data_IF_977775676443
#
_entry.id   IF_977775676443
#
_cell.length_a   1.000
_cell.length_b   1.000
_cell.length_c   1.000
_cell.angle_alpha   90.00
_cell.angle_beta   90.00
_cell.angle_gamma   90.00
#
_symmetry.space_group_name_H-M   'P 1'
#
loop_
_entity.id
_entity.type
_entity.pdbx_description
1 polymer ?
#
# COMPACT_ATOMS: atom_id res chain seq x y z
N UNK A 1 -2.19 81.65 23.39
CA UNK A 1 -2.57 80.56 22.34
C UNK A 1 -1.27 79.28 22.16
N UNK A 2 -1.89 78.52 23.00
CA UNK A 2 -0.98 77.35 23.48
C UNK A 2 -1.70 76.12 22.17
N UNK A 3 -0.46 75.61 22.12
CA UNK A 3 -0.81 73.97 21.14
C UNK A 3 -0.41 73.19 21.90
N UNK A 4 -0.98 71.84 22.36
CA UNK A 4 -0.73 70.89 23.09
C UNK A 4 -0.48 69.82 21.94
N UNK A 5 1.05 69.04 21.59
CA UNK A 5 1.15 67.79 21.18
C UNK A 5 0.27 66.43 21.69
N UNK A 6 -0.01 65.94 21.48
CA UNK A 6 -0.64 64.37 21.61
C UNK A 6 0.59 63.58 21.93
N UNK A 7 0.84 62.88 23.04
CA UNK A 7 1.99 61.96 23.39
C UNK A 7 1.57 60.43 23.24
N UNK A 8 2.75 59.93 21.80
CA UNK A 8 2.26 59.01 21.13
C UNK A 8 2.57 57.66 22.48
N UNK A 9 1.63 57.07 22.91
CA UNK A 9 2.13 55.44 23.51
C UNK A 9 2.66 54.05 22.94
N UNK A 10 3.46 54.35 23.05
CA UNK A 10 4.18 53.12 22.12
C UNK A 10 4.37 51.77 23.27
N UNK A 11 3.19 51.02 22.99
CA UNK A 11 2.88 49.40 23.41
C UNK A 11 4.48 48.82 22.88
N UNK A 12 5.34 48.64 24.09
CA UNK A 12 6.35 47.25 23.51
C UNK A 12 5.86 46.34 24.19
N UNK A 13 5.30 45.44 22.93
CA UNK A 13 5.04 43.94 23.36
C UNK A 13 6.36 43.04 23.17
N UNK A 14 6.64 42.76 24.68
CA UNK A 14 7.61 41.64 24.60
C UNK A 14 7.14 40.55 24.25
N UNK A 15 7.51 39.87 23.09
CA UNK A 15 6.65 38.39 22.95
C UNK A 15 8.17 37.70 23.89
N UNK A 16 7.30 36.77 24.90
CA UNK A 16 8.54 35.83 25.43
C UNK A 16 8.75 34.48 24.70
N UNK A 17 9.10 34.92 23.70
CA UNK A 17 10.38 33.46 23.50
C UNK A 17 10.18 32.71 24.16
N UNK A 18 9.35 31.60 24.06
CA UNK A 18 10.22 30.58 25.40
C UNK A 18 10.77 29.67 24.54
N UNK A 19 12.55 29.90 24.90
CA UNK A 19 13.13 29.17 24.59
C UNK A 19 13.01 27.17 25.37
N UNK A 20 12.27 26.21 24.38
CA UNK A 20 12.31 25.29 25.39
C UNK A 20 13.85 24.91 25.27
N UNK A 21 14.41 24.96 26.62
CA UNK A 21 15.68 24.15 26.33
C UNK A 21 15.77 23.09 26.46
N UNK A 22 16.29 22.51 25.84
CA UNK A 22 16.54 20.80 25.61
C UNK A 22 17.36 20.53 27.25
N UNK A 23 16.88 19.91 27.41
CA UNK A 23 17.83 19.50 28.88
C UNK A 23 18.81 18.54 28.53
N UNK A 24 20.25 18.88 28.24
CA UNK A 24 21.74 18.36 27.70
C UNK A 24 21.62 17.05 28.39
N UNK A 25 21.67 15.80 28.07
CA UNK A 25 21.70 14.76 29.23
C UNK A 25 23.44 15.08 29.44
N UNK A 26 23.87 14.93 30.85
CA UNK A 26 25.08 14.88 31.37
C UNK A 26 25.31 13.54 31.03
N UNK A 27 25.09 12.29 30.70
CA UNK A 27 25.34 11.22 29.82
C UNK A 27 26.32 11.12 28.41
N UNK A 28 27.47 10.78 28.86
CA UNK A 28 28.25 10.85 27.74
C UNK A 28 27.36 9.55 26.69
N UNK A 29 27.63 10.02 25.45
CA UNK A 29 27.35 8.87 24.21
C UNK A 29 28.70 8.30 24.24
N UNK A 30 28.56 7.04 24.55
CA UNK A 30 30.03 5.93 24.34
C UNK A 30 29.38 4.77 23.68
N UNK A 31 30.39 4.59 22.49
CA UNK A 31 30.44 2.87 22.45
C UNK A 31 29.48 1.77 23.52
N UNK A 32 28.16 1.47 23.23
CA UNK A 32 28.32 0.02 24.22
C UNK A 32 28.70 -1.55 23.45
N UNK A 33 28.96 -2.22 24.58
CA UNK A 33 28.99 -3.67 24.10
C UNK A 33 27.93 -4.18 23.10
N UNK A 34 26.43 -3.82 23.43
CA UNK A 34 25.30 -4.17 22.99
C UNK A 34 25.20 -3.02 21.99
N UNK A 35 25.20 -2.94 20.83
CA UNK A 35 25.45 -1.93 20.12
C UNK A 35 23.51 -1.79 19.48
N UNK A 36 23.06 -0.52 19.61
CA UNK A 36 21.72 -0.27 19.11
C UNK A 36 21.40 -0.25 17.70
N UNK A 37 20.23 -0.94 17.29
CA UNK A 37 19.59 -1.45 15.96
C UNK A 37 18.15 -1.05 16.11
N UNK A 38 17.89 -0.95 14.77
CA UNK A 38 16.45 -0.85 13.88
C UNK A 38 15.81 -1.38 13.32
N UNK A 39 14.94 -1.86 12.98
CA UNK A 39 13.88 -3.03 11.68
C UNK A 39 12.62 -2.13 11.98
N UNK A 40 12.23 -2.16 10.77
CA UNK A 40 11.12 -1.52 10.18
C UNK A 40 10.28 -2.42 8.80
N UNK A 41 9.12 -2.19 9.10
CA UNK A 41 8.55 -3.03 7.17
C UNK A 41 7.29 -2.52 7.64
N UNK A 42 6.73 -2.24 6.21
CA UNK A 42 5.36 -1.70 6.27
C UNK A 42 4.58 -2.85 5.39
N UNK A 43 3.50 -2.94 6.36
CA UNK A 43 2.04 -3.61 5.78
C UNK A 43 1.23 -2.64 5.29
N UNK A 44 0.74 -2.56 4.10
CA UNK A 44 -0.27 -1.79 3.37
C UNK A 44 0.14 -0.25 3.38
N UNK A 45 -0.49 0.48 4.00
CA UNK A 45 0.10 1.87 4.69
C UNK A 45 1.22 2.11 6.06
N UNK A 46 0.56 0.81 6.89
CA UNK A 46 1.10 1.13 8.37
C UNK A 46 2.46 0.84 8.58
N UNK A 47 3.41 1.34 8.75
CA UNK A 47 4.96 1.07 9.70
C UNK A 47 4.94 0.46 11.04
N UNK A 48 5.74 -0.85 11.18
CA UNK A 48 6.11 -1.21 12.15
C UNK A 48 7.68 -1.08 12.25
N UNK A 49 7.82 -0.83 13.18
CA UNK A 49 9.52 -0.38 13.78
C UNK A 49 9.54 -1.23 15.06
N UNK A 50 10.77 -1.59 15.30
CA UNK A 50 11.13 -2.28 16.23
C UNK A 50 12.71 -1.88 16.58
N UNK A 51 12.85 -0.71 17.82
CA UNK A 51 14.43 -0.02 18.28
C UNK A 51 14.50 -1.39 19.20
N UNK A 52 16.41 -1.48 19.38
CA UNK A 52 16.36 -2.82 20.42
C UNK A 52 18.01 -2.83 20.76
N UNK A 53 18.98 -3.45 21.49
CA UNK A 53 20.10 -3.62 21.71
C UNK A 53 20.97 -5.11 21.39
N UNK A 54 21.16 -4.93 21.02
CA UNK A 54 22.14 -6.46 20.20
C UNK A 54 23.14 -6.72 21.26
N UNK A 55 22.79 -7.61 22.22
CA UNK A 55 23.74 -8.28 23.07
C UNK A 55 24.27 -9.56 22.10
N UNK A 56 25.51 -9.73 22.51
CA UNK A 56 26.39 -10.91 21.64
C UNK A 56 25.96 -11.94 22.63
N UNK A 57 26.18 -14.01 22.18
CA UNK A 57 26.43 -14.62 22.82
C UNK A 57 27.65 -14.49 24.03
N UNK A 58 28.81 -14.23 22.90
CA UNK A 58 30.02 -14.52 24.21
C UNK A 58 30.18 -15.48 24.75
N UNK A 59 29.60 -17.22 24.11
CA UNK A 59 30.08 -18.35 24.91
C UNK A 59 29.29 -18.45 26.38
N UNK A 60 28.93 -17.37 26.30
CA UNK A 60 27.57 -17.64 27.58
C UNK A 60 26.51 -18.60 27.25
N UNK A 61 26.25 -19.13 28.04
CA UNK A 61 24.30 -20.41 28.04
C UNK A 61 23.76 -18.97 28.21
N UNK A 62 22.77 -18.72 27.24
CA UNK A 62 21.77 -17.81 27.42
C UNK A 62 20.22 -18.27 28.07
N UNK A 63 19.75 -18.90 27.41
CA UNK A 63 18.32 -19.90 28.03
C UNK A 63 18.35 -20.56 29.09
N UNK A 64 17.54 -19.81 30.16
CA UNK A 64 17.89 -20.53 31.12
C UNK A 64 19.07 -20.21 32.41
N UNK A 65 19.78 -19.62 31.73
CA UNK A 65 21.44 -18.60 32.38
C UNK A 65 20.99 -17.23 32.59
N UNK A 66 21.45 -16.51 31.48
CA UNK A 66 21.43 -15.20 31.06
C UNK A 66 20.15 -14.65 31.07
N UNK A 67 19.25 -14.90 30.42
CA UNK A 67 17.87 -15.01 30.33
C UNK A 67 17.28 -16.26 31.21
N UNK A 68 16.70 -15.91 32.44
CA UNK A 68 16.22 -16.84 33.10
C UNK A 68 14.82 -17.39 32.44
N UNK A 69 14.44 -18.68 32.80
CA UNK A 69 13.13 -18.99 33.02
C UNK A 69 12.35 -18.14 33.45
N UNK A 70 10.63 -18.36 33.51
CA UNK A 70 9.79 -17.82 33.60
C UNK A 70 9.67 -16.58 34.58
N UNK A 71 11.19 -15.61 34.21
CA UNK A 71 10.75 -13.79 34.53
C UNK A 71 10.86 -13.29 33.36
N UNK A 72 10.31 -12.26 33.67
CA UNK A 72 10.17 -10.66 32.40
C UNK A 72 11.88 -10.72 31.99
N UNK A 73 11.67 -9.92 30.90
CA UNK A 73 13.17 -10.03 29.91
C UNK A 73 12.19 -9.00 29.01
N UNK A 74 13.68 -8.00 28.96
CA UNK A 74 13.54 -6.63 28.33
C UNK A 74 13.83 -7.12 26.69
N UNK A 75 13.97 -8.66 25.97
CA UNK A 75 13.91 -9.34 24.96
C UNK A 75 15.12 -8.43 24.07
N UNK A 76 16.08 -7.66 24.49
CA UNK A 76 17.36 -6.91 24.51
C UNK A 76 18.00 -6.67 25.76
N UNK A 77 18.94 -5.95 25.13
CA UNK A 77 19.70 -5.24 26.56
C UNK A 77 19.75 -3.59 26.38
N UNK A 78 20.28 -3.23 27.57
CA UNK A 78 20.45 -1.48 27.73
C UNK A 78 19.17 -1.24 28.14
N UNK A 79 18.85 -0.10 27.52
CA UNK A 79 17.33 0.34 27.58
C UNK A 79 16.79 -0.62 26.88
N UNK A 80 14.88 -0.15 27.02
CA UNK A 80 13.39 -1.06 26.65
C UNK A 80 13.73 -1.17 25.20
N UNK A 81 13.55 -2.52 24.68
CA UNK A 81 12.92 -2.85 23.10
C UNK A 81 11.55 -2.42 22.99
N UNK A 82 11.66 -1.42 22.08
CA UNK A 82 9.78 -1.01 21.61
C UNK A 82 10.05 -1.55 20.62
N UNK A 83 8.49 -1.50 19.95
CA UNK A 83 8.13 -1.77 18.88
C UNK A 83 6.73 -0.77 18.64
N UNK A 84 6.86 -0.34 17.67
CA UNK A 84 5.97 0.75 17.44
C UNK A 84 5.05 0.52 16.46
N UNK A 85 3.83 0.43 16.15
CA UNK A 85 3.24 0.32 15.20
C UNK A 85 1.92 1.97 14.66
N UNK A 86 1.84 2.58 13.52
CA UNK A 86 1.39 3.47 13.50
C UNK A 86 -0.26 3.38 13.56
N UNK A 87 -0.27 2.23 13.07
CA UNK A 87 -1.94 1.97 12.77
C UNK A 87 -2.69 0.89 14.48
N UNK A 88 -3.55 0.43 14.43
CA UNK A 88 -4.05 -0.55 15.02
C UNK A 88 -3.82 -1.69 14.26
N UNK A 89 -3.44 -3.06 14.81
CA UNK A 89 -2.86 -4.12 14.57
C UNK A 89 -3.42 -5.24 15.19
N UNK A 90 -3.67 -6.73 15.02
CA UNK A 90 -3.93 -7.68 15.12
C UNK A 90 -2.55 -8.43 15.93
N UNK A 91 -2.34 -9.05 16.92
CA UNK A 91 -0.88 -9.63 17.16
C UNK A 91 -1.57 -11.12 17.87
N UNK A 92 -0.82 -11.89 16.86
CA UNK A 92 -1.69 -13.37 16.73
C UNK A 92 -3.17 -13.26 16.78
N UNK A 93 -3.32 -12.76 16.14
CA UNK A 93 -5.25 -12.61 16.01
C UNK A 93 -6.04 -11.53 17.17
N UNK A 94 -5.06 -11.35 17.85
CA UNK A 94 -5.58 -10.20 19.16
C UNK A 94 -5.18 -9.03 19.20
N UNK A 95 -6.48 -7.95 19.05
CA UNK A 95 -6.25 -6.52 18.60
C UNK A 95 -5.15 -5.52 19.78
N UNK A 96 -4.33 -4.70 18.96
CA UNK A 96 -3.66 -3.55 19.45
C UNK A 96 -3.30 -2.35 18.98
N UNK A 97 -3.35 -1.53 19.43
CA UNK A 97 -4.15 0.15 19.30
C UNK A 97 -2.58 0.23 18.55
N UNK A 98 -3.02 1.29 18.10
CA UNK A 98 -1.64 2.27 17.32
C UNK A 98 -0.87 2.72 18.40
N UNK A 99 0.40 2.86 17.94
CA UNK A 99 1.19 3.08 19.74
C UNK A 99 2.78 2.86 19.54
N UNK A 100 3.25 3.36 20.39
CA UNK A 100 4.64 2.49 20.50
C UNK A 100 4.55 1.99 22.25
N UNK A 101 5.08 0.41 22.07
CA UNK A 101 5.08 -0.24 23.21
C UNK A 101 6.15 -1.00 23.45
N UNK A 102 6.82 -0.99 25.31
CA UNK A 102 7.63 -1.83 25.69
C UNK A 102 7.53 -3.43 25.05
N UNK A 103 8.64 -3.85 24.69
CA UNK A 103 8.77 -5.24 23.83
C UNK A 103 9.43 -5.95 25.20
N UNK A 104 8.22 -7.04 26.20
CA UNK A 104 8.92 -7.76 26.72
C UNK A 104 8.44 -9.22 26.30
N UNK A 105 9.38 -10.43 27.04
CA UNK A 105 9.16 -11.74 27.04
C UNK A 105 9.59 -12.16 28.24
N UNK A 106 8.62 -13.12 28.85
CA UNK A 106 8.84 -14.45 29.44
C UNK A 106 9.09 -15.66 28.99
N UNK A 107 10.44 -15.78 28.75
CA UNK A 107 10.97 -16.89 28.15
C UNK A 107 11.14 -18.17 29.00
N UNK A 108 10.08 -20.13 28.59
CA UNK A 108 10.23 -21.34 28.85
C UNK A 108 10.09 -22.43 27.99
N UNK A 109 10.46 -23.11 28.55
CA UNK A 109 11.06 -24.37 27.28
C UNK A 109 10.10 -24.53 26.17
N UNK A 110 8.98 -24.61 26.33
CA UNK A 110 8.28 -25.11 25.22
C UNK A 110 7.16 -24.09 24.87
N UNK A 111 6.90 -22.77 25.82
CA UNK A 111 6.09 -21.52 24.79
C UNK A 111 6.54 -20.53 26.08
N UNK A 112 6.57 -19.57 25.01
CA UNK A 112 7.57 -18.15 25.43
C UNK A 112 6.49 -17.06 25.67
N UNK A 113 5.79 -16.24 26.38
CA UNK A 113 4.96 -14.84 26.38
C UNK A 113 5.39 -13.41 26.39
N UNK A 114 5.13 -13.48 24.85
CA UNK A 114 5.10 -12.06 24.66
C UNK A 114 4.35 -10.82 24.95
N UNK A 115 4.75 -9.83 25.35
CA UNK A 115 4.37 -8.52 25.85
C UNK A 115 4.45 -7.46 25.16
N UNK A 116 3.53 -6.60 25.24
CA UNK A 116 3.24 -5.09 24.99
C UNK A 116 3.26 -4.56 25.97
N UNK A 117 4.01 -3.49 26.65
CA UNK A 117 3.90 -2.90 28.22
C UNK A 117 3.21 -1.54 27.35
N UNK A 118 2.93 -0.48 28.01
CA UNK A 118 2.33 0.85 27.73
C UNK A 118 3.32 1.33 28.14
N UNK A 119 4.29 0.93 28.97
CA UNK A 119 5.68 1.46 29.21
C UNK A 119 6.77 1.09 28.38
N UNK A 120 7.29 2.05 27.59
CA UNK A 120 8.37 2.25 26.39
C UNK A 120 9.60 2.55 26.99
N UNK A 121 9.23 3.55 28.00
CA UNK A 121 10.76 4.08 28.42
C UNK A 121 11.76 3.70 29.53
N UNK A 122 11.14 2.55 29.90
CA UNK A 122 12.02 1.93 31.20
C UNK A 122 13.10 1.16 30.22
N UNK A 123 14.20 1.68 31.61
CA UNK A 123 15.52 0.65 31.29
C UNK A 123 15.35 -0.17 31.94
N UNK A 124 15.79 -1.70 30.81
CA UNK A 124 15.39 -2.70 31.45
C UNK A 124 13.93 -3.18 31.76
N UNK A 125 13.65 -4.06 32.62
CA UNK A 125 12.80 -5.04 33.23
C UNK A 125 13.00 -4.82 34.52
N UNK A 126 13.20 -3.81 35.42
CA UNK A 126 13.02 -3.75 37.06
C UNK A 126 12.26 -3.00 37.14
N UNK A 127 11.50 -1.89 36.77
CA UNK A 127 10.27 -1.42 36.74
C UNK A 127 9.22 -2.01 35.99
N UNK A 128 9.00 -3.17 35.45
CA UNK A 128 7.91 -3.71 35.03
C UNK A 128 6.97 -3.90 35.65
N UNK A 129 5.65 -3.59 35.02
CA UNK A 129 4.67 -3.71 36.31
C UNK A 129 3.63 -4.63 35.04
N UNK A 130 3.14 -5.72 35.35
CA UNK A 130 1.97 -6.07 34.54
C UNK A 130 0.07 -5.39 34.26
N UNK A 131 -0.16 -4.39 35.25
CA UNK A 131 -0.91 -3.60 35.27
C UNK A 131 -0.77 -2.74 34.09
N UNK A 132 0.57 -2.55 33.82
CA UNK A 132 1.00 -1.38 32.13
C UNK A 132 1.30 -2.56 30.81
N UNK A 133 0.37 -3.85 30.93
CA UNK A 133 0.32 -4.78 29.75
C UNK A 133 -0.97 -3.96 28.67
N UNK A 134 -0.45 -3.58 27.99
CA UNK A 134 -1.90 -3.43 26.57
C UNK A 134 -2.06 -4.81 26.37
N UNK A 135 -1.18 -5.73 26.25
CA UNK A 135 -1.14 -7.20 25.48
C UNK A 135 -0.26 -8.09 25.92
N UNK A 136 -0.85 -9.54 25.92
CA UNK A 136 0.19 -10.50 26.19
C UNK A 136 0.25 -11.38 25.83
N UNK A 137 0.66 -12.31 24.42
CA UNK A 137 0.07 -13.26 23.40
C UNK A 137 1.43 -14.54 23.95
N UNK A 138 0.88 -15.93 23.56
CA UNK A 138 1.70 -16.69 23.81
C UNK A 138 2.23 -17.39 22.77
N UNK A 139 3.37 -17.87 22.05
CA UNK A 139 3.97 -18.24 20.76
C UNK A 139 5.04 -19.60 21.19
N UNK A 140 5.18 -20.64 20.17
CA UNK A 140 6.00 -21.01 20.44
C UNK A 140 7.25 -21.01 19.94
N UNK A 141 8.55 -20.87 20.39
CA UNK A 141 10.19 -20.89 20.06
C UNK A 141 10.64 -22.44 19.24
N UNK A 142 11.24 -21.39 18.27
CA UNK A 142 11.74 -22.29 16.92
C UNK A 142 13.27 -22.49 17.31
N UNK A 143 13.83 -23.97 16.84
CA UNK A 143 15.23 -24.18 16.43
C UNK A 143 15.52 -22.80 15.14
N UNK A 144 16.81 -22.60 15.60
CA UNK A 144 17.14 -21.52 14.58
C UNK A 144 18.85 -21.80 14.22
N UNK A 145 19.36 -21.30 13.02
CA UNK A 145 20.65 -21.47 13.45
C UNK A 145 21.47 -20.56 14.34
N UNK A 146 22.46 -20.31 13.84
CA UNK A 146 23.34 -19.90 15.47
C UNK A 146 23.86 -18.54 14.80
N UNK A 147 22.97 -17.60 15.56
CA UNK A 147 22.95 -16.06 15.88
C UNK A 147 23.70 -15.55 16.78
N UNK A 148 25.27 -14.97 16.54
CA UNK A 148 25.56 -14.77 17.72
C UNK A 148 25.05 -13.48 18.00
N UNK A 149 24.85 -12.27 17.39
CA UNK A 149 24.14 -11.13 17.77
C UNK A 149 22.43 -11.21 17.88
N UNK A 150 22.02 -10.88 19.24
CA UNK A 150 20.18 -10.83 19.52
C UNK A 150 19.86 -9.88 17.37
N UNK A 151 18.68 -10.53 16.87
CA UNK A 151 18.42 -9.72 15.88
C UNK A 151 17.27 -10.08 15.92
N UNK A 152 16.27 -8.84 15.32
CA UNK A 152 14.98 -8.74 15.04
C UNK A 152 14.54 -8.88 13.53
N UNK A 153 13.83 -9.52 12.89
CA UNK A 153 13.67 -9.33 11.39
C UNK A 153 11.85 -9.45 11.29
N UNK A 154 11.47 -9.43 9.99
CA UNK A 154 9.94 -9.58 9.48
C UNK A 154 10.20 -10.61 8.47
N UNK A 155 9.57 -11.63 8.35
CA UNK A 155 9.64 -12.74 7.15
C UNK A 155 8.38 -13.22 7.16
N UNK A 156 7.85 -13.73 6.37
CA UNK A 156 6.92 -14.52 5.80
C UNK A 156 5.77 -13.38 5.70
N UNK A 157 6.28 -12.51 4.85
CA UNK A 157 5.59 -11.08 3.99
C UNK A 157 4.35 -11.54 3.27
N UNK A 158 3.23 -11.25 3.91
CA UNK A 158 2.09 -11.09 3.15
C UNK A 158 1.39 -9.27 3.08
N UNK A 159 0.19 -9.67 1.64
CA UNK A 159 -0.06 -7.83 1.67
C UNK A 159 -0.99 -7.65 2.92
N UNK A 160 -1.11 -8.18 3.88
CA UNK A 160 -1.91 -7.70 5.14
C UNK A 160 -1.33 -8.05 6.50
N UNK A 161 -0.23 -8.93 6.25
CA UNK A 161 0.46 -9.62 7.84
C UNK A 161 2.18 -9.62 7.47
N UNK A 162 2.68 -9.92 8.60
CA UNK A 162 4.30 -10.27 8.65
C UNK A 162 4.19 -10.88 10.24
N UNK A 163 5.99 -11.83 9.66
CA UNK A 163 5.63 -12.77 11.19
C UNK A 163 7.03 -11.69 11.71
N UNK A 164 7.25 -11.30 13.43
CA UNK A 164 8.49 -10.46 13.18
C UNK A 164 8.64 -11.67 14.28
N UNK A 165 10.06 -11.99 14.41
CA UNK A 165 10.96 -12.78 14.59
C UNK A 165 12.34 -12.67 15.26
N UNK A 166 12.22 -12.60 16.76
CA UNK A 166 13.43 -12.84 17.70
C UNK A 166 14.34 -13.82 17.85
N UNK A 167 15.70 -13.75 16.53
CA UNK A 167 16.42 -14.80 16.92
C UNK A 167 17.81 -14.49 17.50
N UNK A 168 18.07 -15.68 18.28
CA UNK A 168 19.58 -15.27 18.95
C UNK A 168 20.01 -16.78 19.42
N UNK A 169 20.60 -16.95 19.89
CA UNK A 169 21.66 -18.64 19.70
C UNK A 169 21.01 -19.44 18.70
N UNK A 170 20.56 -20.37 19.03
CA UNK A 170 19.99 -21.56 18.11
C UNK A 170 18.45 -21.41 18.74
N UNK A 171 17.97 -20.23 18.81
CA UNK A 171 16.41 -20.47 18.62
C UNK A 171 15.69 -19.12 17.99
N UNK A 172 14.53 -19.12 17.42
CA UNK A 172 13.92 -17.90 16.77
C UNK A 172 12.32 -18.22 17.30
N UNK A 173 11.94 -16.63 18.09
CA UNK A 173 10.83 -16.67 18.75
C UNK A 173 9.68 -15.88 17.85
N UNK A 174 8.97 -16.36 17.19
CA UNK A 174 8.36 -15.82 16.34
C UNK A 174 6.74 -15.19 16.60
N UNK A 175 5.87 -14.62 16.29
CA UNK A 175 4.63 -13.81 16.70
C UNK A 175 4.14 -12.73 15.10
N UNK A 176 3.01 -13.32 14.67
CA UNK A 176 2.15 -12.64 13.68
C UNK A 176 1.69 -11.57 13.95
N UNK A 177 2.08 -10.44 13.42
CA UNK A 177 0.96 -8.69 13.19
C UNK A 177 0.57 -9.30 11.70
N UNK A 178 -0.68 -8.87 12.08
CA UNK A 178 -1.36 -8.16 10.86
C UNK A 178 -2.02 -7.10 10.97
N UNK A 179 -2.85 -6.81 9.66
CA UNK A 179 -3.43 -5.34 9.73
C UNK A 179 -4.64 -5.18 8.81
N UNK A 180 -5.32 -4.71 9.30
CA UNK A 180 -6.89 -4.23 8.29
C UNK A 180 -6.16 -3.59 7.10
N UNK A 181 -5.82 -3.81 6.34
CA UNK A 181 -5.07 -2.88 5.38
C UNK A 181 -6.40 -1.79 4.48
N UNK A 182 -7.58 -2.11 4.90
CA UNK A 182 -8.52 -1.65 4.12
C UNK A 182 -9.36 -0.74 4.99
N UNK A 183 -9.35 -0.90 5.99
CA UNK A 183 -9.83 0.13 7.33
C UNK A 183 -8.54 1.46 7.33
N UNK A 184 -7.21 1.09 6.72
CA UNK A 184 -6.31 2.10 7.20
C UNK A 184 -6.30 2.48 5.85
N UNK A 185 -6.37 2.33 4.81
CA UNK A 185 -6.83 2.84 3.48
C UNK A 185 -7.63 3.22 3.37
N UNK A 186 -9.24 3.35 4.02
CA UNK A 186 -10.46 3.93 3.89
C UNK A 186 -9.92 5.52 4.58
N UNK A 187 -9.39 5.01 6.05
CA UNK A 187 -9.18 6.53 6.68
C UNK A 187 -8.09 7.03 6.53
N UNK A 188 -7.06 6.56 5.79
CA UNK A 188 -6.05 7.44 5.21
C UNK A 188 -6.24 8.40 3.60
N UNK A 189 -7.59 8.02 2.84
CA UNK A 189 -7.94 8.14 2.27
C UNK A 189 -8.66 9.71 2.49
N UNK A 190 -9.92 9.38 3.38
CA UNK A 190 -10.40 10.18 4.06
C UNK A 190 -9.78 11.54 4.59
N UNK A 191 -8.41 11.39 5.03
CA UNK A 191 -7.26 12.10 5.60
C UNK A 191 -6.58 13.00 4.18
N UNK A 192 -6.66 12.30 3.61
CA UNK A 192 -5.69 12.74 1.81
C UNK A 192 -6.14 13.85 1.29
N UNK A 193 -7.59 13.37 0.91
CA UNK A 193 -8.75 13.79 0.27
C UNK A 193 -9.29 15.24 0.54
N UNK A 194 -9.33 15.37 1.80
CA UNK A 194 -9.21 16.89 2.47
C UNK A 194 -8.14 17.57 2.26
N UNK A 195 -7.45 17.40 1.56
CA UNK A 195 -5.85 18.08 1.65
C UNK A 195 -6.10 18.68 0.00
N UNK A 196 -4.80 19.33 -0.44
CA UNK A 196 -4.71 19.55 -1.73
C UNK A 196 -5.13 18.99 -3.04
N UNK A 197 -4.85 17.44 -2.90
CA UNK A 197 -5.72 16.65 -3.61
C UNK A 197 -6.80 16.75 -3.47
N UNK A 198 -7.83 16.96 -3.08
CA UNK A 198 -9.23 17.30 -2.88
C UNK A 198 -9.53 18.29 -4.39
N UNK A 199 -8.82 18.46 -4.99
CA UNK A 199 -8.92 19.83 -6.00
C UNK A 199 -8.59 19.22 -7.61
N UNK A 200 -7.87 18.10 -7.70
CA UNK A 200 -7.70 17.48 -8.39
C UNK A 200 -8.53 16.15 -9.06
N UNK A 201 -9.42 16.14 -10.43
CA UNK A 201 -9.78 14.93 -11.14
C UNK A 201 -8.81 13.40 -10.41
N UNK A 202 -7.90 13.65 -10.93
CA UNK A 202 -6.78 12.11 -10.33
C UNK A 202 -6.76 11.29 -9.31
N UNK A 203 -6.87 12.33 -8.20
CA UNK A 203 -7.22 11.93 -6.87
C UNK A 203 -8.19 11.24 -6.33
N UNK A 204 -9.03 11.89 -6.81
CA UNK A 204 -10.58 10.75 -5.97
C UNK A 204 -11.21 9.84 -7.49
N UNK A 205 -10.40 10.15 -8.95
CA UNK A 205 -10.62 8.90 -9.45
C UNK A 205 -9.77 7.59 -9.14
N UNK A 206 -8.51 8.05 -8.74
CA UNK A 206 -7.48 7.10 -8.07
C UNK A 206 -7.76 6.36 -6.71
N UNK A 207 -8.52 6.70 -6.18
CA UNK A 207 -9.45 6.67 -4.91
C UNK A 207 -10.97 5.54 -5.07
N UNK A 208 -11.48 6.06 -6.04
CA UNK A 208 -12.86 5.24 -6.42
C UNK A 208 -12.24 3.81 -7.44
N UNK A 209 -11.04 4.19 -7.90
CA UNK A 209 -10.33 2.77 -8.33
C UNK A 209 -9.80 1.87 -7.65
N UNK A 210 -9.43 2.25 -6.76
CA UNK A 210 -8.89 1.23 -5.12
C UNK A 210 -9.76 0.57 -4.84
N UNK A 211 -10.77 1.42 -4.34
CA UNK A 211 -12.06 0.82 -3.62
C UNK A 211 -12.88 -0.14 -4.69
N UNK A 212 -12.73 0.09 -5.85
CA UNK A 212 -13.57 -0.38 -7.40
C UNK A 212 -12.73 -1.70 -7.32
N UNK A 213 -11.53 -1.89 -7.23
CA UNK A 213 -10.26 -3.03 -7.41
C UNK A 213 -10.33 -4.31 -6.52
N UNK A 214 -10.14 -3.28 -5.23
CA UNK A 214 -10.44 -4.03 -3.77
C UNK A 214 -11.77 -4.39 -3.86
N UNK A 215 -12.97 -4.13 -4.66
CA UNK A 215 -14.47 -4.36 -3.94
C UNK A 215 -15.20 -4.17 -2.62
N UNK A 216 -14.44 -3.20 -2.17
CA UNK A 216 -14.87 -2.49 -0.88
C UNK A 216 -15.28 -1.02 -1.29
N UNK A 217 -16.13 -0.81 -0.17
CA UNK A 217 -16.73 0.51 -0.22
C UNK A 217 -17.73 1.21 -1.17
N UNK A 218 -18.01 0.25 -2.29
CA UNK A 218 -18.54 0.63 -3.77
C UNK A 218 -19.22 1.63 -3.98
N UNK A 219 -20.42 1.79 -2.64
CA UNK A 219 -21.22 3.30 -2.36
C UNK A 219 -20.01 4.57 -2.53
N UNK A 220 -18.93 3.90 -1.52
CA UNK A 220 -18.11 5.35 -1.17
C UNK A 220 -17.06 5.59 -2.68
N UNK A 221 -16.60 4.66 -3.41
CA UNK A 221 -16.18 4.45 -4.67
C UNK A 221 -17.15 5.55 -5.54
N UNK A 222 -18.39 5.36 -5.99
CA UNK A 222 -19.18 5.65 -6.52
C UNK A 222 -19.07 7.67 -6.27
N UNK A 223 -19.27 7.62 -5.00
CA UNK A 223 -19.51 9.17 -4.66
C UNK A 223 -17.77 9.62 -4.89
N UNK A 224 -16.74 8.90 -4.86
CA UNK A 224 -14.68 9.78 -5.15
C UNK A 224 -15.44 9.60 -6.48
N UNK A 225 -15.59 8.72 -7.64
CA UNK A 225 -15.92 8.87 -8.94
C UNK A 225 -16.49 10.21 -9.42
N UNK A 226 -17.81 10.58 -8.57
CA UNK A 226 -18.86 11.52 -8.98
C UNK A 226 -17.96 12.74 -8.60
N UNK A 227 -17.34 12.83 -7.74
CA UNK A 227 -16.25 14.03 -7.23
C UNK A 227 -15.19 14.16 -8.09
N UNK A 228 -14.67 13.40 -8.39
CA UNK A 228 -13.28 13.42 -9.87
C UNK A 228 -14.06 13.90 -10.66
N UNK A 229 -15.26 13.51 -11.56
CA UNK A 229 -16.08 14.13 -12.24
C UNK A 229 -16.33 15.97 -12.35
N UNK A 230 -16.79 15.91 -11.05
CA UNK A 230 -16.98 17.40 -10.59
C UNK A 230 -15.84 18.69 -10.83
N UNK A 231 -14.41 18.03 -10.21
CA UNK A 231 -13.20 18.36 -10.62
C UNK A 231 -13.45 18.65 -11.90
N UNK A 232 -13.31 17.75 -12.98
CA UNK A 232 -12.92 18.07 -14.07
C UNK A 232 -13.51 16.38 -15.03
N UNK A 233 -14.45 16.77 -16.19
CA UNK A 233 -15.26 15.71 -16.66
C UNK A 233 -13.93 15.11 -17.93
N UNK A 234 -14.50 13.52 -17.43
CA UNK A 234 -13.20 12.97 -18.54
C UNK A 234 -13.21 11.55 -18.84
N UNK A 235 -12.80 11.25 -20.01
CA UNK A 235 -12.97 9.58 -20.09
C UNK A 235 -12.42 8.50 -19.13
N UNK A 236 -11.32 8.92 -18.30
CA UNK A 236 -10.97 8.35 -17.42
C UNK A 236 -12.49 7.91 -15.89
N UNK A 237 -12.44 9.28 -15.41
CA UNK A 237 -13.02 8.68 -14.56
C UNK A 237 -14.91 8.71 -14.46
N UNK A 238 -15.62 8.89 -15.76
CA UNK A 238 -16.31 8.66 -16.97
C UNK A 238 -16.49 6.83 -16.74
N UNK A 239 -15.66 6.67 -17.09
CA UNK A 239 -15.63 4.87 -17.44
C UNK A 239 -15.18 4.03 -15.62
N UNK A 240 -14.47 4.65 -15.08
CA UNK A 240 -14.35 4.35 -13.81
C UNK A 240 -15.97 4.60 -12.64
N UNK A 241 -16.76 5.46 -13.00
CA UNK A 241 -17.89 5.62 -12.88
C UNK A 241 -18.95 4.19 -12.96
N UNK A 242 -18.77 4.32 -14.46
CA UNK A 242 -19.13 2.82 -15.47
C UNK A 242 -19.49 1.68 -14.35
N UNK A 243 -18.06 1.28 -14.36
CA UNK A 243 -17.33 0.01 -13.98
C UNK A 243 -17.92 0.01 -12.04
N UNK A 244 -17.64 1.00 -11.64
CA UNK A 244 -18.43 0.68 -10.02
C UNK A 244 -20.08 0.58 -9.54
N UNK A 245 -20.78 1.45 -10.75
CA UNK A 245 -22.09 1.06 -11.29
C UNK A 245 -22.32 -0.22 -11.49
N UNK A 246 -21.79 -0.72 -12.36
CA UNK A 246 -21.69 -2.27 -12.87
C UNK A 246 -21.56 -3.33 -11.50
N UNK A 247 -20.39 -3.21 -10.68
CA UNK A 247 -20.11 -3.40 -9.67
C UNK A 247 -21.04 -3.31 -8.21
N UNK A 248 -22.33 -2.22 -8.64
CA UNK A 248 -23.25 -2.29 -7.52
C UNK A 248 -24.62 -2.69 -8.46
N UNK A 249 -24.57 -3.29 -9.67
CA UNK A 249 -26.06 -3.87 -10.03
C UNK A 249 -26.37 -2.75 -11.10
N UNK A 250 -26.09 -1.65 -11.18
CA UNK A 250 -26.81 -0.50 -11.50
C UNK A 250 -26.53 -0.52 -12.79
N UNK A 251 -27.04 -1.36 -14.09
CA UNK A 251 -26.43 -1.76 -14.70
C UNK A 251 -26.95 -0.62 -16.02
N UNK A 252 -28.27 -0.29 -16.35
CA UNK A 252 -29.04 0.70 -17.06
C UNK A 252 -27.92 2.53 -16.18
N UNK A 253 -27.43 2.48 -15.59
CA UNK A 253 -26.68 4.01 -15.13
C UNK A 253 -25.38 3.55 -15.23
N UNK A 254 -24.67 2.43 -15.24
CA UNK A 254 -23.03 2.57 -16.00
C UNK A 254 -23.41 2.15 -17.24
N UNK A 255 -24.48 1.94 -18.14
CA UNK A 255 -24.32 2.18 -19.20
C UNK A 255 -24.37 3.64 -20.39
N UNK A 256 -24.92 4.21 -19.18
CA UNK A 256 -25.35 5.85 -19.56
C UNK A 256 -23.83 6.78 -19.29
N UNK A 257 -22.83 6.35 -18.04
CA UNK A 257 -21.76 6.68 -17.60
C UNK A 257 -20.27 6.29 -19.04
N UNK A 258 -20.94 4.52 -19.31
CA UNK A 258 -19.89 3.94 -20.12
C UNK A 258 -20.03 4.92 -21.59
N UNK A 259 -21.15 5.50 -22.16
CA UNK A 259 -21.36 6.09 -23.03
C UNK A 259 -20.92 7.41 -23.34
N UNK A 260 -20.77 8.25 -22.07
CA UNK A 260 -20.47 9.44 -21.63
C UNK A 260 -19.02 9.25 -22.20
N UNK A 261 -18.42 8.50 -21.41
CA UNK A 261 -16.64 8.21 -21.11
C UNK A 261 -16.22 8.05 -22.54
N UNK A 262 -16.96 7.07 -23.54
CA UNK A 262 -16.24 6.73 -24.96
C UNK A 262 -17.07 8.29 -25.97
N UNK A 263 -17.82 8.99 -25.22
CA UNK A 263 -18.15 10.57 -26.01
C UNK A 263 -16.78 11.32 -25.80
N UNK A 264 -15.85 10.84 -24.72
CA UNK A 264 -14.73 11.87 -24.20
C UNK A 264 -13.13 11.11 -25.41
N UNK A 265 -13.40 10.04 -25.18
CA UNK A 265 -12.30 9.01 -25.37
C UNK A 265 -11.82 9.52 -26.71
N UNK A 266 -10.08 9.42 -26.53
CA UNK A 266 -9.80 9.62 -27.73
C UNK A 266 -9.83 8.57 -29.02
N UNK A 267 -9.73 8.44 -29.92
CA UNK A 267 -9.58 6.95 -30.71
C UNK A 267 -8.86 6.09 -30.04
N UNK A 268 -7.11 6.07 -29.58
CA UNK A 268 -6.71 5.41 -29.20
C UNK A 268 -6.93 4.51 -27.73
N UNK A 269 -7.73 5.40 -26.96
CA UNK A 269 -8.84 5.21 -25.96
C UNK A 269 -9.57 4.24 -26.06
N UNK A 270 -10.55 4.47 -27.09
CA UNK A 270 -11.75 3.95 -27.58
C UNK A 270 -11.16 2.41 -28.19
N UNK A 271 -10.06 2.04 -28.61
CA UNK A 271 -9.02 0.81 -29.04
C UNK A 271 -9.19 0.34 -27.84
N UNK A 272 -8.20 0.48 -26.69
CA UNK A 272 -7.85 0.32 -25.55
C UNK A 272 -8.76 -0.31 -25.09
N UNK A 273 -9.79 0.22 -24.67
CA UNK A 273 -11.12 -0.47 -24.18
C UNK A 273 -11.89 -1.55 -24.84
N UNK A 274 -11.45 -1.38 -26.31
CA UNK A 274 -12.36 -2.55 -27.19
C UNK A 274 -11.56 -3.64 -26.81
N UNK A 275 -9.64 -3.68 -26.24
CA UNK A 275 -8.78 -4.71 -26.32
C UNK A 275 -8.82 -5.35 -24.55
N UNK A 276 -9.34 -4.55 -23.28
CA UNK A 276 -9.97 -4.46 -22.57
C UNK A 276 -11.17 -5.48 -22.30
N UNK A 277 -12.46 -5.03 -23.46
CA UNK A 277 -13.49 -6.05 -23.58
C UNK A 277 -13.30 -7.54 -23.73
N UNK A 278 -11.85 -7.47 -24.79
CA UNK A 278 -11.63 -8.99 -25.24
C UNK A 278 -11.16 -9.62 -24.08
N UNK A 279 -10.35 -8.93 -23.11
CA UNK A 279 -9.59 -9.39 -22.14
C UNK A 279 -10.56 -10.20 -21.01
N UNK A 280 -11.70 -9.21 -21.04
CA UNK A 280 -13.18 -9.58 -20.17
C UNK A 280 -14.14 -10.80 -20.88
N UNK A 281 -13.71 -11.41 -21.90
CA UNK A 281 -14.22 -12.11 -22.85
C UNK A 281 -15.89 -11.47 -23.02
N UNK A 282 -15.93 -10.54 -23.12
CA UNK A 282 -16.85 -9.92 -23.85
C UNK A 282 -16.55 -9.21 -25.66
N UNK A 283 -16.58 -10.31 -25.95
CA UNK A 283 -16.06 -10.17 -27.51
C UNK A 283 -17.08 -9.16 -28.65
N UNK A 284 -18.20 -9.58 -28.46
CA UNK A 284 -19.02 -8.75 -28.97
C UNK A 284 -19.07 -7.71 -29.12
N UNK A 285 -19.46 -7.10 -28.18
CA UNK A 285 -19.21 -5.51 -27.43
C UNK A 285 -17.53 -5.18 -27.77
N UNK A 286 -16.43 -5.50 -27.76
CA UNK A 286 -15.06 -5.50 -28.07
C UNK A 286 -15.59 -4.95 -29.99
N UNK A 287 -15.99 -6.21 -30.58
CA UNK A 287 -16.09 -5.99 -32.22
C UNK A 287 -16.99 -4.95 -32.56
N UNK A 288 -18.03 -4.31 -31.48
CA UNK A 288 -18.93 -3.13 -32.16
C UNK A 288 -18.01 -2.12 -32.33
N UNK A 289 -17.21 -1.87 -31.08
CA UNK A 289 -16.40 -0.95 -30.46
C UNK A 289 -15.21 -0.84 -31.95
N UNK A 290 -14.43 -1.49 -31.94
CA UNK A 290 -13.38 -1.76 -33.28
C UNK A 290 -13.65 -1.62 -34.55
N UNK A 291 -15.59 -1.62 -34.74
CA UNK A 291 -15.85 -1.74 -36.09
C UNK A 291 -16.44 0.31 -36.41
N UNK A 292 -16.59 0.46 -34.70
CA UNK A 292 -17.22 1.98 -35.48
C UNK A 292 -16.08 2.80 -34.56
N UNK A 293 -14.90 2.25 -34.29
CA UNK A 293 -13.81 3.14 -34.17
C UNK A 293 -13.09 3.52 -35.45
N UNK A 294 -13.24 2.05 -36.45
CA UNK A 294 -12.52 2.30 -37.54
C UNK A 294 -13.44 3.15 -38.33
N UNK A 295 -14.47 3.02 -38.98
CA UNK A 295 -15.61 3.94 -39.31
C UNK A 295 -15.52 5.35 -39.18
N UNK A 296 -15.14 5.87 -37.66
CA UNK A 296 -14.90 7.14 -37.51
C UNK A 296 -13.37 7.59 -37.68
N UNK A 297 -12.59 6.76 -37.64
CA UNK A 297 -11.10 7.17 -37.67
C UNK A 297 -10.07 6.17 -38.64
N UNK A 298 -10.43 6.16 -39.99
CA UNK A 298 -9.86 5.33 -40.66
C UNK A 298 -8.60 5.58 -41.34
N UNK A 299 -7.97 6.45 -40.41
CA UNK A 299 -6.70 6.66 -41.11
C UNK A 299 -5.28 6.27 -39.80
N UNK A 300 -5.96 5.95 -38.68
CA UNK A 300 -5.11 5.45 -37.61
C UNK A 300 -4.69 4.38 -37.52
N UNK A 301 -3.63 3.74 -37.66
CA UNK A 301 -3.01 2.74 -37.23
C UNK A 301 -3.44 1.60 -36.74
N UNK A 302 -4.27 1.51 -35.19
CA UNK A 302 -4.45 0.78 -34.39
C UNK A 302 -5.48 0.52 -34.33
N UNK A 303 -6.42 1.48 -35.29
CA UNK A 303 -8.25 0.78 -36.06
C UNK A 303 -7.52 -0.81 -36.69
N UNK A 304 -7.16 -0.22 -37.93
CA UNK A 304 -6.95 -1.48 -38.52
C UNK A 304 -6.26 -2.52 -37.70
N UNK A 305 -5.73 -2.56 -36.51
CA UNK A 305 -5.65 -4.39 -35.37
C UNK A 305 -7.17 -4.43 -34.87
N UNK A 306 -7.73 -3.82 -34.70
CA UNK A 306 -8.93 -3.77 -34.44
C UNK A 306 -10.10 -4.36 -35.11
N UNK A 307 -9.80 -3.97 -36.63
CA UNK A 307 -10.88 -4.62 -37.73
C UNK A 307 -10.16 -5.97 -38.34
N UNK A 308 -9.06 -5.88 -38.22
CA UNK A 308 -8.26 -7.56 -37.78
C UNK A 308 -8.77 -8.46 -37.22
N UNK A 309 -8.45 -7.97 -36.14
CA UNK A 309 -9.33 -8.76 -34.78
C UNK A 309 -10.99 -9.32 -35.38
N UNK A 310 -11.44 -8.29 -35.19
CA UNK A 310 -12.98 -8.37 -36.18
C UNK A 310 -13.43 -9.35 -36.88
N UNK A 311 -12.46 -9.81 -38.47
CA UNK A 311 -12.44 -10.49 -39.39
C UNK A 311 -11.62 -11.73 -38.69
N UNK A 312 -10.84 -11.58 -38.31
CA UNK A 312 -10.00 -13.16 -37.45
C UNK A 312 -11.26 -14.09 -37.31
N UNK A 313 -12.02 -13.32 -35.92
CA UNK A 313 -12.88 -14.05 -35.48
C UNK A 313 -14.55 -14.52 -36.33
N UNK A 314 -14.55 -13.98 -37.47
CA UNK A 314 -15.61 -14.06 -38.72
C UNK A 314 -14.91 -14.94 -39.89
N UNK A 315 -13.24 -15.59 -39.15
CA UNK A 315 -13.03 -16.54 -40.42
C UNK A 315 -12.58 -16.29 -41.24
N UNK A 316 -12.82 -14.41 -41.59
CA UNK A 316 -12.38 -13.98 -43.07
C UNK A 316 -10.63 -13.79 -42.60
N UNK A 317 -10.02 -14.57 -42.77
CA UNK A 317 -8.21 -14.39 -42.53
C UNK A 317 -7.52 -13.39 -43.70
N UNK A 318 -8.13 -13.78 -44.62
CA UNK A 318 -7.33 -12.74 -46.09
C UNK A 318 -8.03 -11.37 -45.52
N UNK A 319 -8.72 -10.94 -44.95
CA UNK A 319 -9.38 -9.52 -44.86
C UNK A 319 -9.14 -8.87 -43.70
N UNK A 320 -8.21 -9.92 -42.94
CA UNK A 320 -7.60 -10.00 -41.63
C UNK A 320 -6.25 -9.39 -41.53
N UNK A 321 -5.50 -9.86 -42.47
CA UNK A 321 -4.25 -10.18 -42.85
C UNK A 321 -3.89 -8.88 -43.70
N UNK A 322 -5.36 -8.20 -44.69
CA UNK A 322 -5.05 -7.18 -45.05
C UNK A 322 -4.73 -5.87 -44.34
N UNK A 323 -5.86 -5.94 -43.24
CA UNK A 323 -6.17 -4.59 -42.40
C UNK A 323 -4.87 -4.55 -41.50
N UNK A 324 -4.18 -6.02 -41.44
CA UNK A 324 -3.10 -6.12 -40.01
C UNK A 324 -1.61 -5.52 -40.94
N UNK A 325 -2.00 -5.36 -42.18
CA UNK A 325 -0.72 -5.14 -43.04
C UNK A 325 -0.87 -3.42 -43.42
N UNK A 326 -2.23 -3.05 -43.19
CA UNK A 326 -2.23 -1.27 -43.24
C UNK A 326 -1.93 -0.97 -41.49
N UNK A 327 -2.11 -1.83 -40.98
CA UNK A 327 -1.56 -1.29 -39.47
C UNK A 327 0.07 -1.09 -39.13
N UNK A 328 0.87 -2.18 -39.71
CA UNK A 328 2.00 -2.72 -39.91
C UNK A 328 3.02 -1.19 -40.58
N UNK A 329 2.22 -1.29 -41.87
CA UNK A 329 2.65 -0.07 -42.88
C UNK A 329 2.77 1.30 -42.10
N UNK A 330 1.37 2.32 -41.16
CA UNK A 330 1.47 3.25 -40.76
C UNK A 330 1.64 3.43 -39.21
N UNK A 331 2.23 1.92 -38.74
CA UNK A 331 2.45 2.19 -37.48
C UNK A 331 4.20 2.63 -36.95
N UNK A 332 4.21 3.46 -35.95
CA UNK A 332 5.45 3.62 -35.19
C UNK A 332 6.30 2.34 -35.72
N UNK A 333 7.57 2.55 -35.66
CA UNK A 333 8.85 1.61 -36.03
C UNK A 333 8.91 0.62 -34.44
N UNK A 334 8.56 0.79 -33.23
CA UNK A 334 8.29 0.30 -32.06
C UNK A 334 7.84 -1.02 -31.93
N UNK A 335 6.62 -0.83 -33.28
CA UNK A 335 5.38 -1.41 -33.10
C UNK A 335 5.47 -2.09 -34.34
N UNK A 336 5.81 -2.08 -35.19
CA UNK A 336 6.23 -2.90 -36.56
C UNK A 336 6.47 -4.70 -36.35
N UNK A 337 7.42 -4.74 -35.69
CA UNK A 337 8.41 -6.24 -35.46
C UNK A 337 6.72 -6.99 -34.81
N UNK A 338 6.21 -6.73 -33.90
CA UNK A 338 4.97 -7.12 -33.39
C UNK A 338 4.22 -7.50 -34.43
N UNK A 339 3.53 -6.31 -34.76
CA UNK A 339 2.28 -6.08 -35.83
C UNK A 339 2.40 -7.59 -37.09
N UNK A 340 4.09 -7.09 -37.95
CA UNK A 340 4.60 -8.24 -38.67
C UNK A 340 4.44 -9.95 -38.33
N UNK A 341 4.67 -9.59 -37.24
CA UNK A 341 4.40 -11.51 -36.21
C UNK A 341 2.75 -11.53 -36.49
N UNK A 342 1.90 -10.84 -36.09
CA UNK A 342 0.77 -10.83 -36.26
C UNK A 342 0.16 -11.19 -37.58
N UNK A 343 0.65 -10.31 -38.72
CA UNK A 343 0.27 -10.83 -39.95
C UNK A 343 1.04 -12.23 -40.49
N UNK A 344 2.20 -12.68 -39.47
CA UNK A 344 2.09 -14.30 -40.02
C UNK A 344 1.12 -15.18 -39.32
N UNK A 345 1.22 -15.03 -38.33
CA UNK A 345 -0.13 -15.46 -37.43
C UNK A 345 -1.74 -15.80 -38.36
N UNK A 346 -2.25 -14.55 -38.64
CA UNK A 346 -3.01 -14.20 -39.83
C UNK A 346 -3.26 -15.25 -40.49
N UNK A 347 -1.74 -15.15 -41.41
CA UNK A 347 -1.55 -16.08 -42.76
C UNK A 347 -1.66 -17.09 -42.47
N UNK A 348 -0.90 -18.15 -41.39
CA UNK A 348 -1.42 -19.36 -40.67
C UNK A 348 -2.70 -19.66 -39.94
N UNK A 349 -3.45 -19.10 -40.42
CA UNK A 349 -5.07 -19.12 -40.09
C UNK A 349 -4.79 -19.24 -38.39
N UNK A 350 -4.87 -18.74 -37.72
CA UNK A 350 -4.40 -18.66 -36.41
C UNK A 350 -5.22 -17.63 -35.71
N UNK A 351 -6.05 -17.72 -34.47
CA UNK A 351 -6.51 -16.66 -33.74
C UNK A 351 -5.90 -15.92 -33.07
N UNK A 352 -6.00 -14.31 -33.24
CA UNK A 352 -5.02 -13.82 -33.00
C UNK A 352 -6.06 -12.75 -31.77
N UNK A 353 -7.48 -13.24 -31.44
CA UNK A 353 -7.93 -12.68 -30.24
C UNK A 353 -7.89 -13.74 -28.85
N UNK A 354 -6.48 -14.40 -28.66
CA UNK A 354 -6.97 -15.60 -27.78
C UNK A 354 -5.89 -14.32 -26.71
#
# INVERSE_FOLDING_TARGET
>A
MSRALPAFLFCLIMAAVSHVTSAQSFVLDLPAPSQPAEVSQRIGLTDITIKYHRPLVNDRKIWGALVPYGKVWRAGANENTTITFDDPVTIEGQPLAAGTYGLHMIPNADEWTVIFSKNSTSWGSFTYDQAEDALRVNVKPQPADMHNALTYDFDKLQPNSAVVELEWEKLAVPFKVSVDVHEVVLASLKKQLRNLSQYTWLSWNDAATYLLTEKIALDQALAYANKSIENEDRYENELTKSRVLMALNRSDEAAVAQKKALDFATPLQVHLYGRQLQTEKRNDEAFAIFRDNAKKHPDQWFVHTGLARVYCAQGKFDDAVAEMKLASAAAPAAQKSYLDGLVSQLQAKQDINK
#
